data_IF_391685497809
#
_entry.id   IF_391685497809
#
_cell.length_a   1.000
_cell.length_b   1.000
_cell.length_c   1.000
_cell.angle_alpha   90.00
_cell.angle_beta   90.00
_cell.angle_gamma   90.00
#
_symmetry.space_group_name_H-M   'P 1'
#
loop_
_entity.id
_entity.type
_entity.pdbx_description
1 polymer ?
#
# COMPACT_ATOMS: atom_id res chain seq x y z
N UNK A 1 -24.48 14.36 11.52
CA UNK A 1 -23.26 13.61 11.22
C UNK A 1 -23.45 12.44 10.33
N UNK A 2 -23.15 12.42 8.97
CA UNK A 2 -23.66 11.65 8.21
C UNK A 2 -22.30 10.70 7.75
N UNK A 3 -22.56 9.30 8.26
CA UNK A 3 -21.15 8.62 8.05
C UNK A 3 -21.03 7.93 6.30
N UNK A 4 -21.15 9.10 5.37
CA UNK A 4 -21.22 8.78 4.28
C UNK A 4 -19.76 8.47 3.42
N UNK A 5 -18.92 7.89 4.20
CA UNK A 5 -17.55 7.78 3.26
C UNK A 5 -18.04 6.42 3.24
N UNK A 6 -18.85 5.91 2.01
CA UNK A 6 -19.06 4.17 1.80
C UNK A 6 -18.27 4.61 0.14
N UNK A 7 -17.11 4.89 0.66
CA UNK A 7 -16.40 4.42 -1.13
C UNK A 7 -17.19 3.74 -2.27
N UNK A 8 -17.45 4.06 -3.37
CA UNK A 8 -18.32 3.46 -4.44
C UNK A 8 -17.12 2.34 -4.67
N UNK A 9 -17.80 0.94 -5.05
CA UNK A 9 -17.81 0.05 -5.80
C UNK A 9 -16.83 -0.01 -6.75
N UNK A 10 -17.38 1.28 -7.88
CA UNK A 10 -16.70 1.81 -9.09
C UNK A 10 -16.00 2.08 -8.64
N UNK A 11 -15.41 2.98 -7.96
CA UNK A 11 -13.92 3.83 -7.31
C UNK A 11 -12.74 2.72 -7.44
N UNK A 12 -13.24 1.41 -6.49
CA UNK A 12 -12.17 0.22 -6.53
C UNK A 12 -11.90 -0.38 -7.80
N UNK A 13 -12.62 -0.07 -9.10
CA UNK A 13 -11.88 -0.46 -10.04
C UNK A 13 -10.95 0.80 -10.63
N UNK A 14 -11.08 2.15 -10.11
CA UNK A 14 -10.47 3.42 -10.73
C UNK A 14 -8.95 3.36 -10.24
N UNK A 15 -8.84 3.16 -9.15
CA UNK A 15 -7.32 3.36 -8.45
C UNK A 15 -6.39 2.48 -8.67
N UNK A 16 -6.26 1.90 -9.44
CA UNK A 16 -4.78 0.65 -9.41
C UNK A 16 -3.77 1.40 -8.99
N UNK A 17 -3.15 2.27 -8.55
CA UNK A 17 -2.29 3.22 -7.95
C UNK A 17 -2.07 2.85 -6.40
N UNK A 18 -3.48 2.79 -5.67
CA UNK A 18 -3.76 2.61 -4.73
C UNK A 18 -3.71 1.50 -4.17
N UNK A 19 -3.93 0.25 -5.28
CA UNK A 19 -4.27 -0.62 -4.76
C UNK A 19 -2.51 -1.41 -4.55
N UNK A 20 -1.83 -0.88 -5.73
CA UNK A 20 -0.61 -1.29 -6.09
C UNK A 20 0.19 -0.91 -4.49
N UNK A 21 0.35 -0.12 -4.47
CA UNK A 21 0.59 0.97 -3.02
C UNK A 21 0.41 -0.04 -1.85
N UNK A 22 -0.96 -0.42 -2.06
CA UNK A 22 -1.77 -1.13 -0.85
C UNK A 22 -0.64 -2.41 -0.66
N UNK A 23 -0.57 -3.13 -1.46
CA UNK A 23 -0.19 -4.61 -1.57
C UNK A 23 0.86 -4.54 -1.48
N UNK A 24 1.98 -3.32 -1.62
CA UNK A 24 3.60 -3.31 -1.43
C UNK A 24 3.90 -2.89 0.21
N UNK A 25 3.00 -1.76 0.71
CA UNK A 25 2.80 -1.72 2.20
C UNK A 25 2.65 -3.36 2.74
N UNK A 26 1.13 -3.66 2.61
CA UNK A 26 1.18 -5.00 3.56
C UNK A 26 1.88 -5.69 3.32
N UNK A 27 2.84 -6.10 1.57
CA UNK A 27 3.95 -7.02 1.88
C UNK A 27 5.06 -6.66 2.43
N UNK A 28 5.56 -5.32 2.72
CA UNK A 28 6.47 -4.65 3.86
C UNK A 28 7.16 -5.08 5.19
N UNK A 29 5.30 -5.27 5.26
CA UNK A 29 4.84 -5.10 7.22
C UNK A 29 5.06 -7.18 7.29
N UNK A 30 5.02 -7.85 6.62
CA UNK A 30 4.63 -9.53 6.21
C UNK A 30 6.66 -9.80 6.39
N UNK A 31 7.49 -8.61 5.85
CA UNK A 31 8.58 -8.88 5.80
C UNK A 31 9.49 -8.71 6.82
N UNK A 32 8.91 -7.04 7.71
CA UNK A 32 9.26 -6.78 8.77
C UNK A 32 8.17 -6.12 9.98
N UNK A 33 8.16 -6.67 10.72
CA UNK A 33 6.80 -6.32 11.81
C UNK A 33 7.44 -5.07 12.23
N UNK A 34 8.71 -4.78 12.69
CA UNK A 34 9.16 -3.60 13.55
C UNK A 34 8.77 -2.12 12.18
N UNK A 35 8.70 -2.48 11.05
CA UNK A 35 8.18 -1.58 9.93
C UNK A 35 6.82 -1.40 10.20
N UNK A 36 5.96 -2.05 10.97
CA UNK A 36 4.30 -2.07 11.09
C UNK A 36 3.96 -0.76 12.32
N UNK A 37 5.11 -1.35 13.33
CA UNK A 37 5.29 -0.25 14.76
C UNK A 37 5.67 1.07 14.43
N UNK A 38 6.83 1.53 13.36
CA UNK A 38 7.00 2.86 12.79
C UNK A 38 5.84 3.09 11.93
N UNK A 39 5.03 2.16 11.32
CA UNK A 39 4.09 2.85 10.61
C UNK A 39 2.99 3.53 11.14
N UNK A 40 2.50 3.09 12.57
CA UNK A 40 1.50 3.33 13.41
C UNK A 40 1.78 4.19 13.99
N UNK A 41 2.94 4.35 14.42
CA UNK A 41 3.35 5.67 15.27
C UNK A 41 3.42 6.69 14.19
N UNK A 42 4.25 6.82 13.15
CA UNK A 42 3.99 7.76 12.27
C UNK A 42 2.47 8.37 11.89
N UNK A 43 1.72 7.82 11.71
CA UNK A 43 0.58 7.99 11.14
C UNK A 43 0.24 8.47 12.40
N UNK A 44 -0.50 8.22 13.44
CA UNK A 44 -0.79 8.81 14.91
C UNK A 44 -0.17 10.03 15.62
N UNK A 45 1.13 10.44 14.80
CA UNK A 45 2.07 12.14 15.12
C UNK A 45 1.58 12.57 13.74
N UNK A 46 1.40 12.43 12.73
CA UNK A 46 1.21 13.15 11.76
C UNK A 46 0.04 14.15 11.50
N UNK A 47 0.36 15.23 11.55
CA UNK A 47 -0.88 16.59 11.57
C UNK A 47 -1.13 16.55 9.95
N UNK A 48 -0.58 15.83 9.00
CA UNK A 48 -1.53 15.58 7.66
C UNK A 48 -0.99 14.03 7.49
N UNK A 49 -2.24 13.32 6.76
CA UNK A 49 -1.48 12.18 5.61
C UNK A 49 -1.59 12.50 4.44
N UNK A 50 0.13 12.36 4.06
CA UNK A 50 0.47 12.50 3.09
C UNK A 50 0.95 10.96 2.14
N UNK A 51 0.68 10.50 1.46
CA UNK A 51 1.47 8.89 1.24
C UNK A 51 2.58 9.12 0.78
N UNK A 52 3.09 10.11 -0.29
CA UNK A 52 4.45 10.56 -1.03
C UNK A 52 5.27 10.44 0.92
N UNK A 53 5.26 11.04 1.68
CA UNK A 53 5.55 11.31 2.87
C UNK A 53 5.70 9.94 3.93
N UNK A 54 4.94 9.21 4.17
CA UNK A 54 5.17 8.42 4.63
C UNK A 54 5.64 7.09 4.00
N UNK A 55 5.87 7.06 2.39
CA UNK A 55 6.91 6.13 2.04
C UNK A 55 8.02 6.24 2.30
N UNK A 56 8.61 7.76 1.82
CA UNK A 56 9.84 8.17 2.29
C UNK A 56 10.23 8.14 3.86
N UNK A 57 9.29 8.23 4.60
CA UNK A 57 9.67 8.66 6.12
C UNK A 57 10.01 7.07 6.78
N UNK A 58 8.92 5.87 6.06
CA UNK A 58 8.73 4.83 6.60
C UNK A 58 9.12 3.16 6.09
N UNK A 59 9.14 3.85 4.84
CA UNK A 59 9.67 2.71 3.94
C UNK A 59 10.96 3.44 3.11
N UNK A 60 11.41 4.19 3.32
CA UNK A 60 12.40 4.78 3.03
C UNK A 60 12.51 4.33 0.90
N UNK A 61 11.05 5.08 0.37
CA UNK A 61 11.28 4.79 -0.96
C UNK A 61 10.53 5.99 -1.45
N UNK A 62 10.45 6.24 -2.72
CA UNK A 62 9.16 7.42 -3.68
C UNK A 62 8.12 6.18 -3.72
N UNK A 63 7.26 7.32 -4.09
CA UNK A 63 6.05 6.50 -4.45
C UNK A 63 5.98 5.65 -5.60
N UNK A 64 6.76 6.33 -6.86
CA UNK A 64 7.04 5.51 -8.01
C UNK A 64 7.65 4.03 -7.78
N UNK A 65 8.81 4.17 -6.94
CA UNK A 65 9.35 2.85 -6.55
C UNK A 65 8.26 1.65 -5.83
N UNK A 66 7.65 2.77 -5.03
CA UNK A 66 6.81 2.02 -4.36
C UNK A 66 5.33 1.13 -4.97
N UNK A 67 5.46 1.45 -6.48
CA UNK A 67 4.31 1.30 -7.57
C UNK A 67 5.03 0.08 -8.40
N UNK A 68 6.21 0.28 -8.56
CA UNK A 68 6.25 -0.75 -9.34
C UNK A 68 6.92 -1.83 -8.11
N UNK A 69 7.43 -1.89 -7.27
CA UNK A 69 7.17 -3.19 -6.56
C UNK A 69 5.98 -3.42 -6.10
N UNK A 70 5.06 -2.68 -5.96
CA UNK A 70 3.56 -3.55 -5.98
C UNK A 70 3.63 -3.77 -7.31
N UNK A 71 3.44 -3.30 -8.44
CA UNK A 71 3.23 -4.31 -9.18
C UNK A 71 4.23 -5.58 -10.04
N UNK A 72 5.58 -5.61 -9.38
CA UNK A 72 5.83 -6.98 -9.31
C UNK A 72 5.73 -8.05 -8.41
N UNK A 73 5.18 -7.56 -7.39
CA UNK A 73 4.51 -8.33 -6.12
C UNK A 73 2.92 -9.21 -6.88
N UNK A 74 2.34 -8.35 -7.54
CA UNK A 74 1.12 -8.68 -8.09
C UNK A 74 1.73 -9.50 -9.51
N UNK A 75 2.42 -9.88 -9.97
CA UNK A 75 2.76 -10.62 -10.92
C UNK A 75 3.10 -11.82 -10.29
N UNK A 76 4.10 -11.48 -9.39
CA UNK A 76 4.53 -12.87 -8.70
C UNK A 76 3.29 -13.85 -8.11
N UNK A 77 2.52 -12.74 -7.84
CA UNK A 77 0.90 -13.51 -7.27
C UNK A 77 0.04 -14.27 -8.67
N UNK A 78 -0.03 -13.35 -9.76
CA UNK A 78 -0.57 -13.96 -11.02
C UNK A 78 0.47 -15.04 -11.69
N UNK A 79 1.30 -15.28 -11.46
CA UNK A 79 2.34 -16.63 -12.24
C UNK A 79 2.38 -17.47 -11.51
N UNK A 80 2.01 -17.03 -9.81
CA UNK A 80 1.76 -18.36 -8.92
C UNK A 80 0.42 -19.23 -9.37
N UNK A 81 -0.54 -18.04 -9.19
CA UNK A 81 -1.79 -18.85 -9.99
C UNK A 81 -1.68 -19.62 -11.05
N UNK A 82 -0.99 -19.20 -11.93
CA UNK A 82 -0.74 -19.10 -13.13
C UNK A 82 -0.10 -21.15 -13.39
N UNK A 83 0.82 -21.39 -12.15
CA UNK A 83 1.01 -22.57 -11.95
C UNK A 83 0.25 -24.03 -11.45
N UNK A 84 -0.75 -23.77 -10.94
CA UNK A 84 -1.91 -24.79 -10.26
C UNK A 84 -3.12 -24.53 -11.59
N UNK A 85 -2.92 -24.70 -12.60
CA UNK A 85 -4.11 -25.06 -13.42
C UNK A 85 -2.87 -26.14 -14.49
#
# INVERSE_FOLDING_TARGET
MNDDFLFNEAELFLYPRAYLLGLFISSSFINDSNLYITFIEYINNAVKLDISLILEKVFNVSEDEAIENGVMLFRKFLQGLNHNV
#
